data_IF_262798549492
#
_entry.id   IF_262798549492
#
_cell.length_a   1.000
_cell.length_b   1.000
_cell.length_c   1.000
_cell.angle_alpha   90.00
_cell.angle_beta   90.00
_cell.angle_gamma   90.00
#
_symmetry.space_group_name_H-M   'P 1'
#
loop_
_entity.id
_entity.type
_entity.pdbx_description
1 polymer ?
#
# COMPACT_ATOMS: atom_id res chain seq x y z
N UNK A 1 -2.91 -12.58 -0.87
CA UNK A 1 -2.35 -12.28 -2.03
C UNK A 1 -1.01 -12.62 -2.49
N UNK A 2 0.02 -12.99 -3.38
CA UNK A 2 1.28 -13.63 -3.80
C UNK A 2 1.89 -13.78 -5.07
N UNK A 3 2.42 -14.92 -5.18
CA UNK A 3 3.36 -14.51 -6.85
C UNK A 3 2.52 -15.21 -7.50
N UNK A 4 2.23 -14.70 -9.05
CA UNK A 4 1.43 -15.51 -10.14
C UNK A 4 -0.15 -15.47 -10.03
N UNK A 5 0.02 -14.27 -9.33
CA UNK A 5 -1.70 -14.11 -9.43
C UNK A 5 -2.32 -14.87 -8.34
N UNK A 6 -1.50 -15.83 -7.21
CA UNK A 6 -2.49 -16.13 -6.49
C UNK A 6 -3.08 -15.05 -5.48
N UNK A 7 -4.40 -15.79 -5.33
CA UNK A 7 -5.35 -15.15 -4.51
C UNK A 7 -6.43 -16.43 -3.70
N UNK A 8 -6.14 -16.15 -2.11
CA UNK A 8 -6.83 -17.33 -1.31
C UNK A 8 -7.07 -16.63 -0.59
N UNK A 9 -8.65 -17.35 0.34
CA UNK A 9 -9.84 -16.51 0.97
C UNK A 9 -9.82 -17.70 2.17
N UNK A 10 -10.29 -17.74 3.04
CA UNK A 10 -10.80 -18.34 4.17
C UNK A 10 -11.42 -17.89 5.38
N UNK A 11 -12.71 -18.23 5.42
CA UNK A 11 -13.62 -17.87 6.31
C UNK A 11 -13.40 -18.20 8.11
N UNK A 12 -12.27 -18.53 8.02
CA UNK A 12 -12.10 -19.41 9.47
C UNK A 12 -10.02 -18.88 9.90
N UNK A 13 -9.58 -18.65 8.57
CA UNK A 13 -8.31 -18.66 8.87
C UNK A 13 -7.45 -20.41 8.83
N UNK A 14 -8.14 -20.94 8.74
CA UNK A 14 -7.47 -22.43 8.77
C UNK A 14 -7.86 -23.28 7.18
N UNK A 15 -8.70 -23.31 6.93
CA UNK A 15 -9.02 -23.84 5.55
C UNK A 15 -8.98 -22.30 4.80
N UNK A 16 -8.40 -22.51 3.53
CA UNK A 16 -7.50 -21.59 2.11
C UNK A 16 -8.34 -22.05 0.95
N UNK A 17 -9.14 -21.45 0.45
CA UNK A 17 -9.83 -21.71 -0.85
C UNK A 17 -8.66 -20.73 -1.94
N UNK A 18 -8.32 -21.26 -3.20
CA UNK A 18 -7.86 -20.64 -4.13
C UNK A 18 -9.17 -19.99 -4.96
N UNK A 19 -8.61 -18.72 -5.57
CA UNK A 19 -9.55 -17.88 -5.96
C UNK A 19 -8.43 -17.14 -7.68
N UNK A 20 -9.52 -17.46 -8.97
CA UNK A 20 -9.29 -16.73 -9.79
C UNK A 20 -8.98 -15.14 -10.13
N UNK A 21 -7.79 -15.08 -10.18
CA UNK A 21 -7.27 -13.50 -10.54
C UNK A 21 -7.47 -13.28 -11.77
N UNK A 22 -7.73 -13.38 -12.86
CA UNK A 22 -7.48 -13.25 -13.74
C UNK A 22 -6.14 -12.40 -14.10
N UNK A 23 -4.92 -12.67 -13.28
CA UNK A 23 -3.66 -12.58 -14.01
C UNK A 23 -2.57 -13.42 -13.41
N UNK A 24 -1.25 -13.67 -14.10
CA UNK A 24 -0.12 -14.12 -13.62
C UNK A 24 0.45 -12.97 -12.95
N UNK A 25 0.77 -11.39 -12.49
CA UNK A 25 0.85 -10.67 -12.34
C UNK A 25 1.36 -11.03 -10.43
N UNK A 26 2.90 -10.95 -9.88
CA UNK A 26 2.93 -11.20 -8.78
C UNK A 26 2.05 -10.12 -7.87
N UNK A 27 1.38 -10.05 -6.58
CA UNK A 27 0.35 -9.26 -5.76
C UNK A 27 1.02 -9.26 -4.63
N UNK A 28 1.25 -7.88 -4.20
CA UNK A 28 2.05 -7.82 -3.56
C UNK A 28 1.16 -6.99 -1.99
N UNK A 29 0.19 -6.18 -2.01
CA UNK A 29 -0.47 -5.31 -1.31
C UNK A 29 -2.18 -5.95 -1.60
N UNK A 30 -2.34 -5.84 -0.32
CA UNK A 30 -4.37 -5.93 -0.29
C UNK A 30 -4.77 -5.32 0.72
N UNK A 31 -6.06 -4.81 1.20
CA UNK A 31 -6.83 -4.01 1.55
C UNK A 31 -8.09 -3.76 1.69
N UNK A 32 -9.11 -4.03 2.51
CA UNK A 32 -10.82 -4.24 2.53
C UNK A 32 -11.10 -3.50 3.05
N UNK A 33 -11.92 -2.06 2.60
CA UNK A 33 -12.78 -1.18 2.96
C UNK A 33 -13.64 -0.53 2.10
N UNK A 34 -14.46 0.03 2.59
CA UNK A 34 -15.92 0.22 2.23
C UNK A 34 -16.31 -0.77 1.11
N UNK A 35 -16.83 -1.81 1.67
CA UNK A 35 -17.13 -3.31 0.97
C UNK A 35 -16.42 -3.08 -0.50
N UNK A 36 -15.24 -3.06 -0.55
CA UNK A 36 -14.10 -3.40 -1.54
C UNK A 36 -13.29 -3.84 -1.06
N UNK A 37 -13.05 -5.00 -1.37
CA UNK A 37 -10.98 -5.53 -1.71
C UNK A 37 -10.74 -4.89 -2.98
N UNK A 38 -9.30 -4.39 -2.47
CA UNK A 38 -8.01 -4.02 -3.18
C UNK A 38 -6.82 -4.20 -3.30
N UNK A 39 -6.31 -5.09 -3.94
CA UNK A 39 -5.27 -5.51 -4.42
C UNK A 39 -4.44 -5.07 -5.28
N UNK A 40 -3.11 -4.71 -5.06
CA UNK A 40 -1.94 -4.32 -6.07
C UNK A 40 -1.26 -5.33 -6.31
N UNK A 41 -0.26 -4.59 -7.46
CA UNK A 41 1.12 -5.65 -8.14
C UNK A 41 2.29 -5.11 -8.57
N UNK A 42 2.64 -6.32 -9.56
CA UNK A 42 3.57 -5.79 -10.55
C UNK A 42 3.23 -5.29 -12.00
N UNK A 43 4.11 -5.28 -12.37
CA UNK A 43 3.70 -4.73 -14.01
C UNK A 43 4.38 -5.12 -15.13
N UNK A 44 4.58 -6.83 -15.08
CA UNK A 44 5.53 -7.14 -16.16
C UNK A 44 4.64 -6.89 -17.50
N UNK A 45 3.10 -6.50 -17.41
CA UNK A 45 2.33 -6.89 -18.73
C UNK A 45 2.58 -5.43 -18.99
N UNK A 46 3.37 -4.19 -18.21
CA UNK A 46 3.65 -2.78 -19.05
C UNK A 46 2.54 -1.62 -17.94
N UNK A 47 2.10 -2.41 -16.99
CA UNK A 47 1.36 -1.12 -16.18
C UNK A 47 0.87 -2.18 -14.65
N UNK A 48 1.00 -1.02 -13.53
CA UNK A 48 1.17 -1.65 -12.55
C UNK A 48 -0.82 -2.58 -12.20
N UNK A 49 -0.78 -3.37 -11.80
CA UNK A 49 -1.74 -4.66 -11.64
C UNK A 49 -2.35 -3.63 -10.53
N UNK A 50 -3.53 -3.63 -10.77
CA UNK A 50 -5.12 -3.45 -9.54
C UNK A 50 -6.15 -4.50 -10.25
N UNK A 51 -6.52 -4.62 -8.84
CA UNK A 51 -7.72 -5.83 -8.62
C UNK A 51 -8.82 -4.96 -7.58
N UNK A 52 -9.82 -4.93 -7.97
CA UNK A 52 -11.03 -5.18 -7.29
C UNK A 52 -11.73 -6.46 -7.13
N UNK A 53 -12.59 -6.78 -6.18
CA UNK A 53 -13.81 -7.69 -5.58
C UNK A 53 -14.71 -6.93 -4.34
N UNK A 54 -15.74 -6.87 -4.40
CA UNK A 54 -16.49 -6.81 -3.51
C UNK A 54 -17.25 -8.11 -2.68
N UNK A 55 -16.82 -9.50 -3.16
CA UNK A 55 -17.24 -10.69 -2.24
C UNK A 55 -15.89 -11.49 -1.78
N UNK A 56 -14.84 -11.27 -2.83
CA UNK A 56 -13.70 -11.26 -2.53
C UNK A 56 -13.54 -13.03 -3.00
N UNK A 57 -14.32 -13.29 -4.15
CA UNK A 57 -14.58 -14.39 -4.89
C UNK A 57 -14.29 -13.98 -6.24
N UNK A 58 -14.93 -12.81 -7.02
CA UNK A 58 -15.47 -12.72 -8.76
C UNK A 58 -13.86 -11.22 -8.61
N UNK A 59 -13.18 -11.26 -8.95
CA UNK A 59 -12.07 -10.28 -9.11
C UNK A 59 -12.13 -9.31 -10.71
N UNK A 60 -12.16 -8.12 -11.07
CA UNK A 60 -12.15 -7.65 -11.95
C UNK A 60 -10.58 -6.36 -11.52
N UNK A 61 -9.94 -6.75 -13.22
CA UNK A 61 -8.99 -5.81 -13.48
C UNK A 61 -9.26 -4.39 -13.35
N UNK A 62 -8.18 -3.67 -13.07
CA UNK A 62 -8.57 -2.19 -12.77
C UNK A 62 -7.30 -1.19 -13.80
N UNK A 63 -7.67 -0.20 -14.24
CA UNK A 63 -6.42 0.50 -14.71
C UNK A 63 -5.84 1.65 -13.47
N UNK A 64 -4.05 1.10 -13.65
CA UNK A 64 -3.41 2.23 -12.54
C UNK A 64 -3.19 3.38 -13.06
N UNK A 65 -3.24 3.61 -14.55
CA UNK A 65 -2.51 4.82 -14.68
C UNK A 65 -1.01 5.18 -15.03
N UNK A 66 -0.26 3.99 -14.01
CA UNK A 66 0.98 3.88 -13.80
C UNK A 66 1.68 2.63 -14.67
N UNK A 67 3.42 2.58 -15.21
CA UNK A 67 3.84 1.73 -15.52
C UNK A 67 4.57 1.33 -14.58
N UNK A 68 5.00 2.10 -13.15
CA UNK A 68 5.50 1.19 -12.18
C UNK A 68 4.82 0.06 -11.42
N UNK A 69 5.34 -0.91 -10.77
CA UNK A 69 4.62 -1.97 -9.84
C UNK A 69 4.52 -1.06 -8.91
N UNK A 70 3.15 -1.69 -8.35
CA UNK A 70 2.45 -0.83 -6.99
C UNK A 70 2.99 -2.35 -5.93
N UNK A 71 2.97 -1.71 -4.44
CA UNK A 71 4.00 -2.64 -3.39
C UNK A 71 3.05 -2.02 -2.36
N UNK A 72 1.63 -1.16 -2.36
CA UNK A 72 1.27 -1.27 -1.07
C UNK A 72 -0.20 -0.55 -1.64
N UNK A 73 -1.37 -1.00 -0.69
CA UNK A 73 -2.46 -0.06 -0.77
C UNK A 73 -2.99 0.16 0.65
N UNK A 74 -3.53 0.95 0.98
CA UNK A 74 -3.70 1.44 2.73
C UNK A 74 -5.46 2.10 2.32
N UNK A 75 -5.99 1.95 3.58
CA UNK A 75 -7.31 2.71 3.82
C UNK A 75 -7.27 3.83 4.60
N UNK A 76 -7.87 5.07 4.62
CA UNK A 76 -8.05 6.18 5.52
C UNK A 76 -8.80 7.16 5.07
N UNK A 77 -9.50 7.90 6.24
CA UNK A 77 -9.84 9.35 5.63
C UNK A 77 -11.09 9.37 4.02
N UNK A 78 -11.77 8.25 4.37
CA UNK A 78 -12.37 8.04 3.06
C UNK A 78 -11.89 7.68 1.83
N UNK A 79 -10.51 7.49 1.71
CA UNK A 79 -9.87 7.01 0.57
C UNK A 79 -9.29 5.92 0.82
N UNK A 80 -8.51 5.23 -0.93
CA UNK A 80 -7.63 4.34 -0.92
C UNK A 80 -6.67 4.81 -1.09
N UNK A 81 -5.26 4.52 -0.57
CA UNK A 81 -4.00 5.01 -0.85
C UNK A 81 -2.89 4.10 -1.56
N UNK A 82 -2.16 4.14 -2.53
CA UNK A 82 -1.50 2.90 -3.16
C UNK A 82 0.14 4.10 -3.22
N UNK A 83 0.57 2.65 -3.11
CA UNK A 83 2.58 3.73 -3.42
C UNK A 83 2.73 2.31 -4.61
N UNK A 84 3.67 3.10 -5.24
CA UNK A 84 4.57 2.46 -6.23
C UNK A 84 6.25 1.91 -6.00
N UNK A 85 7.14 1.85 -7.21
CA UNK A 85 8.15 1.32 -7.06
C UNK A 85 8.91 2.69 -7.32
N UNK A 86 8.53 3.51 -8.16
CA UNK A 86 9.35 4.77 -8.26
C UNK A 86 8.87 5.80 -6.97
N UNK A 87 8.14 6.01 -5.98
CA UNK A 87 7.82 6.79 -5.08
C UNK A 87 6.81 7.70 -5.52
N UNK A 88 5.93 6.69 -6.24
CA UNK A 88 4.65 7.92 -6.63
C UNK A 88 3.60 7.05 -5.75
N UNK A 89 2.41 8.19 -5.65
CA UNK A 89 1.02 8.10 -4.45
C UNK A 89 0.14 8.27 -5.59
N UNK A 90 -0.70 6.94 -5.59
CA UNK A 90 -1.84 7.28 -6.30
C UNK A 90 -3.54 7.70 -4.65
N UNK A 91 -4.45 7.99 -5.14
CA UNK A 91 -5.51 8.41 -4.23
C UNK A 91 -6.78 7.82 -4.86
N UNK A 92 -7.67 7.41 -4.35
CA UNK A 92 -8.79 6.62 -5.22
C UNK A 92 -10.16 6.70 -3.51
N UNK A 93 -11.15 7.28 -4.16
CA UNK A 93 -12.24 7.18 -3.53
C UNK A 93 -13.18 5.75 -3.26
N UNK A 94 -12.78 5.39 -4.48
CA UNK A 94 -13.84 4.20 -4.66
C UNK A 94 -12.99 2.54 -4.80
N UNK A 95 -12.19 2.87 -5.03
CA UNK A 95 -10.78 1.47 -5.40
C UNK A 95 -10.57 1.22 -6.93
N UNK A 96 -11.94 2.03 -7.91
CA UNK A 96 -11.49 1.40 -9.29
C UNK A 96 -11.37 2.91 -9.77
N UNK A 97 -11.16 4.43 -10.02
CA UNK A 97 -10.67 5.30 -10.28
C UNK A 97 -9.84 5.84 -9.48
N UNK A 98 -8.47 6.15 -10.24
CA UNK A 98 -7.22 6.37 -9.81
C UNK A 98 -6.57 7.55 -9.77
N UNK A 99 -6.15 8.83 -9.14
CA UNK A 99 -5.90 9.81 -9.41
C UNK A 99 -4.26 9.80 -8.94
N UNK A 100 -3.37 9.83 -9.79
CA UNK A 100 -1.72 10.22 -9.93
C UNK A 100 -1.86 11.66 -8.98
N UNK A 101 -0.89 11.26 -7.44
CA UNK A 101 -0.27 12.07 -6.84
C UNK A 101 1.15 12.65 -7.05
N UNK A 102 0.99 13.67 -7.19
CA UNK A 102 3.06 14.37 -7.30
C UNK A 102 3.93 12.96 -6.52
N UNK A 103 4.77 12.49 -7.51
CA UNK A 103 5.71 11.35 -7.05
C UNK A 103 6.33 12.70 -5.22
N UNK A 104 6.60 11.49 -4.19
CA UNK A 104 6.77 12.44 -3.03
C UNK A 104 8.25 11.73 -2.54
N UNK A 105 8.48 11.01 -3.34
CA UNK A 105 10.18 10.27 -3.73
C UNK A 105 10.44 10.16 -5.09
N UNK A 106 11.92 10.37 -4.94
CA UNK A 106 12.18 9.33 -6.53
C UNK A 106 12.72 8.13 -6.11
N UNK A 107 12.27 7.75 -5.49
CA UNK A 107 12.77 5.98 -4.49
C UNK A 107 11.38 5.03 -4.36
N UNK A 108 11.59 4.09 -4.29
CA UNK A 108 10.28 3.34 -4.04
C UNK A 108 9.91 3.41 -2.70
N UNK A 109 8.74 3.54 -2.93
CA UNK A 109 7.43 3.91 -1.51
C UNK A 109 7.23 2.28 -1.22
N UNK A 110 7.59 1.43 -0.09
CA UNK A 110 7.33 0.10 0.63
C UNK A 110 5.73 -0.42 0.75
N UNK A 111 6.19 0.27 2.26
CA UNK A 111 4.97 0.07 2.72
C UNK A 111 4.32 1.08 3.63
N UNK A 112 3.12 1.17 4.00
CA UNK A 112 2.53 2.35 4.71
C UNK A 112 0.98 1.75 5.39
N UNK A 113 0.62 2.81 6.41
CA UNK A 113 -0.43 2.68 7.51
C UNK A 113 -1.24 3.73 7.29
N UNK A 114 -2.19 3.61 7.81
CA UNK A 114 -3.54 4.97 8.07
C UNK A 114 -3.93 4.67 9.91
N UNK A 115 -3.18 5.92 10.63
CA UNK A 115 -3.67 5.75 12.10
C UNK A 115 -3.26 7.49 12.59
N UNK A 116 -4.39 7.63 13.65
CA UNK A 116 -4.10 9.09 14.23
C UNK A 116 -5.11 10.07 13.10
N UNK A 117 -5.55 9.61 12.66
CA UNK A 117 -6.15 10.29 11.48
C UNK A 117 -4.91 11.01 10.60
N UNK A 118 -3.92 10.21 9.77
CA UNK A 118 -3.16 10.46 8.88
C UNK A 118 -2.73 9.25 8.34
N UNK A 119 -2.00 9.10 7.05
CA UNK A 119 -1.73 8.20 6.63
C UNK A 119 0.18 8.31 6.60
N UNK A 120 0.63 7.54 6.58
CA UNK A 120 2.20 7.10 6.71
C UNK A 120 2.80 6.52 5.75
N UNK A 121 3.77 6.92 5.32
CA UNK A 121 4.57 5.85 3.82
C UNK A 121 6.14 5.56 4.17
N UNK A 122 6.59 4.88 4.05
CA UNK A 122 8.31 4.25 4.87
C UNK A 122 8.86 3.94 2.82
N UNK A 123 9.76 4.51 2.79
CA UNK A 123 10.53 4.04 1.65
C UNK A 123 11.89 3.53 1.98
N UNK A 124 12.54 3.24 0.43
CA UNK A 124 13.95 2.26 0.89
C UNK A 124 15.12 3.25 1.03
N UNK A 125 15.11 4.53 1.22
CA UNK A 125 15.80 5.54 1.59
C UNK A 125 16.02 5.75 3.15
N UNK A 126 14.82 5.52 3.73
CA UNK A 126 14.72 5.96 5.25
C UNK A 126 13.69 7.20 5.40
N UNK A 127 13.23 7.53 4.32
CA UNK A 127 12.31 8.91 4.33
C UNK A 127 11.13 8.62 5.21
N UNK A 128 10.17 9.02 5.61
CA UNK A 128 8.83 8.93 6.26
C UNK A 128 8.27 10.02 5.20
N UNK A 129 6.88 9.93 4.96
CA UNK A 129 6.29 10.52 4.10
C UNK A 129 4.63 10.78 5.42
N UNK A 130 4.06 11.77 5.24
CA UNK A 130 2.37 12.01 6.05
C UNK A 130 1.78 12.72 5.16
N UNK A 131 0.73 12.56 5.71
CA UNK A 131 -0.79 13.18 4.57
C UNK A 131 -1.74 12.86 5.57
N UNK A 132 -2.83 13.88 5.98
CA UNK A 132 -3.98 13.82 6.38
C UNK A 132 -4.64 13.61 5.48
N UNK A 133 -4.68 13.96 4.44
CA UNK A 133 -6.18 13.65 3.56
C UNK A 133 -5.38 12.85 1.85
N UNK A 134 -4.04 11.86 2.30
CA UNK A 134 -4.21 11.12 1.15
C UNK A 134 -3.51 12.27 -0.29
N UNK A 135 -3.91 13.26 -0.50
CA UNK A 135 -3.10 13.87 -1.77
C UNK A 135 -2.20 15.04 -1.55
N UNK A 136 -1.98 15.18 -0.52
CA UNK A 136 -0.50 15.92 0.00
C UNK A 136 0.11 15.96 1.20
N UNK A 137 1.75 15.76 0.74
CA UNK A 137 2.23 14.84 1.62
C UNK A 137 3.96 15.83 2.04
N UNK A 138 3.96 15.36 3.38
CA UNK A 138 4.93 16.19 4.07
C UNK A 138 6.09 14.85 4.20
N UNK A 139 7.52 15.24 3.49
CA UNK A 139 8.54 14.80 4.38
C UNK A 139 8.84 14.81 6.19
N UNK A 140 9.14 14.06 5.94
CA UNK A 140 9.61 13.54 7.80
C UNK A 140 11.00 13.26 7.91
N UNK A 141 11.34 13.74 9.23
CA UNK A 141 12.44 13.38 9.81
C UNK A 141 12.75 12.08 10.57
N UNK A 142 13.01 10.50 9.53
CA UNK A 142 12.77 9.36 10.38
C UNK A 142 13.89 8.90 11.06
N UNK A 143 14.91 9.67 10.83
CA UNK A 143 16.11 9.43 11.68
C UNK A 143 16.69 8.15 11.09
N UNK A 144 16.57 7.10 10.25
CA UNK A 144 17.23 6.34 9.62
C UNK A 144 17.65 6.52 8.85
N UNK A 145 18.72 6.06 8.58
CA UNK A 145 19.54 5.73 6.94
C UNK A 145 19.47 4.57 6.67
N UNK A 146 18.74 4.05 7.05
CA UNK A 146 18.64 2.05 6.47
C UNK A 146 17.32 2.29 5.80
N UNK A 147 16.97 1.53 4.79
CA UNK A 147 15.61 1.24 4.29
C UNK A 147 14.67 0.84 5.07
N UNK A 148 13.73 1.79 4.97
CA UNK A 148 12.09 1.18 5.71
C UNK A 148 11.34 0.28 4.76
N UNK A 149 11.15 -0.68 5.08
CA UNK A 149 10.19 -1.74 4.33
C UNK A 149 9.01 -1.65 4.49
N UNK A 150 7.81 -1.23 5.77
CA UNK A 150 6.96 -1.51 6.23
C UNK A 150 6.71 -0.48 7.17
N UNK A 151 5.15 -0.39 7.47
CA UNK A 151 4.79 0.67 8.64
C UNK A 151 3.61 0.07 9.08
N UNK A 152 2.85 -0.06 10.55
CA UNK A 152 1.92 -0.65 10.78
C UNK A 152 1.44 0.22 11.81
N UNK A 153 -0.05 0.52 12.09
CA UNK A 153 -0.62 1.54 12.56
C UNK A 153 -1.44 0.86 14.02
N UNK A 154 -0.69 0.00 15.37
CA UNK A 154 -1.83 -0.23 15.94
C UNK A 154 -1.61 0.29 17.82
N UNK A 155 -2.59 0.05 18.57
CA UNK A 155 -2.04 0.56 20.19
C UNK A 155 -2.13 1.94 19.98
N UNK A 156 -2.61 2.84 19.11
CA UNK A 156 -1.94 4.73 19.04
C UNK A 156 -0.56 4.87 18.61
N UNK A 157 0.28 3.63 17.97
CA UNK A 157 1.58 3.85 17.64
C UNK A 157 1.59 3.29 16.21
N UNK A 158 2.82 3.88 16.01
CA UNK A 158 3.35 3.77 14.45
C UNK A 158 4.63 2.98 14.99
N UNK A 159 4.90 2.02 13.82
CA UNK A 159 5.81 1.25 13.66
C UNK A 159 6.54 1.05 12.78
N UNK A 160 7.62 1.20 11.95
CA UNK A 160 8.45 1.11 11.00
C UNK A 160 9.52 0.08 11.23
N UNK A 161 9.60 -0.87 10.19
CA UNK A 161 10.53 -2.05 10.45
C UNK A 161 11.36 -1.68 9.14
N UNK A 162 12.63 -1.98 9.14
CA UNK A 162 13.52 -1.56 7.71
C UNK A 162 14.80 -2.73 7.58
N UNK A 163 15.72 -2.72 7.14
CA UNK A 163 17.24 -3.44 6.83
C UNK A 163 17.95 -2.80 7.94
N UNK A 164 18.95 -4.15 8.24
CA UNK A 164 19.76 -3.80 9.32
C UNK A 164 19.32 -4.00 11.29
N UNK A 165 17.94 -4.45 10.85
CA UNK A 165 17.05 -4.54 12.04
C UNK A 165 16.76 -3.13 12.35
N UNK A 166 16.39 -2.35 11.86
CA UNK A 166 16.06 -0.59 12.21
C UNK A 166 14.56 -1.45 12.64
N UNK A 167 14.07 -0.59 13.71
CA UNK A 167 12.59 -0.24 14.08
C UNK A 167 12.64 0.90 14.60
N UNK A 168 11.71 1.44 14.20
CA UNK A 168 11.43 3.13 15.39
C UNK A 168 9.76 3.07 15.41
N UNK A 169 9.38 3.57 16.26
CA UNK A 169 8.23 4.15 16.51
C UNK A 169 7.65 5.40 16.88
N UNK A 170 6.47 5.72 16.91
CA UNK A 170 6.02 7.11 16.75
C UNK A 170 4.33 6.90 17.05
N UNK A 171 3.80 7.74 18.44
CA UNK A 171 2.50 8.51 18.56
C UNK A 171 1.64 9.11 17.91
N UNK A 172 2.44 9.42 16.63
CA UNK A 172 1.84 10.97 16.19
C UNK A 172 2.21 11.13 14.21
N UNK A 173 3.23 9.93 14.04
CA UNK A 173 3.43 9.95 13.05
C UNK A 173 4.62 11.00 12.36
N UNK A 174 5.09 11.50 12.92
CA UNK A 174 5.49 12.59 12.84
C UNK A 174 7.35 12.91 13.76
N UNK A 175 7.11 12.53 14.69
CA UNK A 175 8.29 12.31 15.10
C UNK A 175 8.66 10.69 15.87
N UNK A 176 9.77 10.63 14.99
CA UNK A 176 10.26 9.38 15.71
C UNK A 176 11.83 8.39 16.10
#
# INVERSE_FOLDING_TARGET
VGNSGTILTSSDGTTWTSRTSGTTEHLYGITYENSTFVVVGDNSSGSGTILTSSDGITWITRTSGTTNSLWDVNYGNNKFVLSDGAGGIQSSSDGISWTSRVGIDTYGIWGGAYGNSKFVVASVWGYIFTSSDGTSWNNVISRSANALNDVVYENSTFVTVGVNGTIQTSSDGTSW
#
